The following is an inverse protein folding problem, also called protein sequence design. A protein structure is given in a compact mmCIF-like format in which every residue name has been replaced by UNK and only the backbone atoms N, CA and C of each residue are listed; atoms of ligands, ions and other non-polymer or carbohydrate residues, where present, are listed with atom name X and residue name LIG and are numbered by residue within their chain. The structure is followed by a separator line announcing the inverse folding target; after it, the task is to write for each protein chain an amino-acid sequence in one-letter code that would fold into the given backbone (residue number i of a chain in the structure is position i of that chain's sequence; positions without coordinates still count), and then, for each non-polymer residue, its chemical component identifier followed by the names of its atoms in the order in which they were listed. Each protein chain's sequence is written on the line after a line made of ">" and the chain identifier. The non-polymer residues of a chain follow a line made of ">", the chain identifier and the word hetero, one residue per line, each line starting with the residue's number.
data_IF_627589839794
#
_entry.id   IF_627589839794
#
_cell.length_a   1.000
_cell.length_b   1.000
_cell.length_c   1.000
_cell.angle_alpha   90.00
_cell.angle_beta   90.00
_cell.angle_gamma   90.00
#
_symmetry.space_group_name_H-M   'P 1'
#
loop_
_entity.id
_entity.type
_entity.pdbx_description
1 polymer ?
#
# COMPACT_ATOMS: atom_id res chain seq x y z
N UNK A 1 -2.30 11.23 -11.77
CA UNK A 1 -3.74 11.94 -12.78
C UNK A 1 -2.38 12.44 -13.88
N UNK A 2 -2.90 12.35 -15.73
CA UNK A 2 -1.70 12.51 -16.69
C UNK A 2 -2.62 12.75 -17.67
N UNK A 3 -2.11 13.66 -18.55
CA UNK A 3 -2.43 14.25 -19.39
C UNK A 3 -1.68 14.26 -21.09
N UNK A 4 -2.04 14.51 -22.14
CA UNK A 4 -1.58 14.97 -23.13
C UNK A 4 -2.14 16.06 -24.20
N UNK A 5 -1.53 16.34 -24.87
CA UNK A 5 -1.81 17.66 -25.56
C UNK A 5 -1.79 17.16 -26.75
N UNK A 6 -3.44 16.90 -27.27
CA UNK A 6 -3.71 16.31 -28.24
C UNK A 6 -4.11 17.12 -29.32
N UNK A 7 -4.08 18.77 -29.22
CA UNK A 7 -4.27 19.30 -29.62
C UNK A 7 -3.86 19.70 -31.43
N UNK A 8 -3.27 20.83 -31.80
CA UNK A 8 -2.65 20.80 -33.07
C UNK A 8 -1.56 22.77 -32.54
N UNK A 9 -1.78 22.85 -31.67
CA UNK A 9 -1.20 23.98 -31.54
C UNK A 9 -0.52 23.74 -30.16
N UNK A 10 0.67 24.55 -29.66
CA UNK A 10 1.15 24.60 -27.89
C UNK A 10 0.58 24.68 -27.31
N UNK A 11 0.16 24.07 -25.97
CA UNK A 11 -0.78 24.78 -24.84
C UNK A 11 0.16 25.11 -23.64
N UNK A 12 -0.34 26.49 -23.13
CA UNK A 12 0.66 27.59 -22.39
C UNK A 12 0.57 27.33 -20.84
N UNK A 13 -1.10 27.70 -20.52
CA UNK A 13 -1.77 27.33 -18.89
C UNK A 13 -2.15 26.19 -19.64
N UNK A 14 -2.19 25.32 -18.69
CA UNK A 14 -2.92 23.76 -18.19
C UNK A 14 -3.58 24.61 -16.89
N UNK A 15 -4.99 24.18 -16.81
CA UNK A 15 -5.46 23.84 -15.02
C UNK A 15 -5.99 22.61 -14.95
N UNK A 16 -6.02 22.07 -13.96
CA UNK A 16 -6.86 20.77 -13.52
C UNK A 16 -7.50 20.82 -12.50
N UNK A 17 -9.06 20.72 -12.38
CA UNK A 17 -9.53 20.98 -11.38
C UNK A 17 -9.98 19.17 -10.55
N UNK A 18 -10.39 19.14 -9.74
CA UNK A 18 -10.50 17.91 -9.20
C UNK A 18 -11.73 18.24 -8.00
N UNK A 19 -12.74 17.74 -8.28
CA UNK A 19 -14.23 17.74 -7.04
C UNK A 19 -13.76 16.51 -6.15
N UNK A 20 -13.12 16.58 -5.28
CA UNK A 20 -13.02 15.72 -4.20
C UNK A 20 -14.53 14.77 -3.77
N UNK A 21 -14.61 13.18 -3.60
CA UNK A 21 -15.35 12.72 -2.99
C UNK A 21 -15.24 12.51 -1.54
N UNK A 22 -16.68 12.63 -1.29
CA UNK A 22 -17.23 13.53 0.28
C UNK A 22 -16.84 12.41 1.24
N UNK A 23 -16.06 11.12 1.08
CA UNK A 23 -15.25 9.83 1.55
C UNK A 23 -13.70 10.15 1.97
N UNK A 24 -13.12 11.13 0.99
CA UNK A 24 -12.07 11.92 0.93
C UNK A 24 -11.52 12.71 2.10
N UNK A 25 -10.82 12.78 2.69
CA UNK A 25 -10.50 13.98 3.82
C UNK A 25 -9.61 15.47 3.36
N UNK A 26 -9.75 16.46 3.01
CA UNK A 26 -8.91 17.36 2.07
C UNK A 26 -7.97 17.72 3.07
N UNK A 27 -8.25 17.04 4.59
CA UNK A 27 -6.95 17.76 5.30
C UNK A 27 -5.78 16.86 5.22
N UNK A 28 -5.82 16.06 4.77
CA UNK A 28 -4.73 14.66 4.40
C UNK A 28 -4.39 14.77 3.25
N UNK A 29 -4.49 16.08 2.11
CA UNK A 29 -3.81 16.21 1.23
C UNK A 29 -2.28 16.25 1.11
N UNK A 30 -1.52 15.91 0.23
CA UNK A 30 -0.11 15.99 0.18
C UNK A 30 0.37 15.76 -1.31
N UNK A 31 0.69 17.13 -1.81
CA UNK A 31 1.18 16.95 -3.30
C UNK A 31 2.54 16.46 -3.70
N UNK A 32 2.41 15.55 -5.16
CA UNK A 32 3.79 14.65 -5.25
C UNK A 32 4.51 15.40 -6.12
N UNK A 33 4.77 14.63 -7.19
CA UNK A 33 5.58 15.51 -8.13
C UNK A 33 4.35 15.60 -9.44
N UNK A 34 5.07 16.61 -10.48
CA UNK A 34 4.52 16.89 -11.43
C UNK A 34 5.58 17.05 -12.58
N UNK A 35 5.28 16.75 -13.58
CA UNK A 35 5.90 17.24 -14.94
C UNK A 35 6.55 18.21 -15.30
N UNK A 36 5.98 19.27 -14.42
CA UNK A 36 6.56 20.70 -14.51
C UNK A 36 6.02 21.67 -13.63
N UNK A 37 6.63 22.84 -13.19
CA UNK A 37 6.26 23.63 -12.37
C UNK A 37 5.07 24.15 -12.15
N UNK A 38 4.38 23.51 -10.86
CA UNK A 38 2.69 24.29 -10.44
C UNK A 38 2.31 24.62 -9.63
N UNK A 39 1.21 25.33 -9.35
CA UNK A 39 0.57 25.72 -8.51
C UNK A 39 -0.89 25.58 -8.10
N UNK A 40 -0.82 24.89 -6.80
CA UNK A 40 -2.11 24.48 -6.44
C UNK A 40 -2.83 25.22 -5.09
N UNK A 41 -4.39 24.73 -5.43
CA UNK A 41 -5.09 25.39 -3.90
C UNK A 41 -6.10 24.61 -3.65
N UNK A 42 -7.04 24.40 -2.98
CA UNK A 42 -8.10 23.57 -2.30
C UNK A 42 -8.91 24.82 -1.80
N UNK A 43 -9.91 24.81 -2.99
CA UNK A 43 -11.36 25.77 -2.22
C UNK A 43 -12.63 24.89 -2.31
N UNK A 44 -13.61 26.06 -1.82
CA UNK A 44 -14.92 25.25 -1.39
C UNK A 44 -15.22 24.34 -0.81
N UNK A 45 -15.92 22.75 -1.32
CA UNK A 45 -16.11 21.81 -0.95
C UNK A 45 -15.27 20.57 -0.98
N UNK A 46 -14.12 21.20 -1.14
CA UNK A 46 -13.39 20.08 -1.54
C UNK A 46 -12.80 19.92 -3.06
N UNK A 47 -12.57 20.85 -3.76
CA UNK A 47 -11.97 21.49 -5.06
C UNK A 47 -10.77 21.51 -5.07
N UNK A 48 -9.89 20.65 -5.32
CA UNK A 48 -8.49 20.54 -5.82
C UNK A 48 -7.92 21.40 -7.20
N UNK A 49 -7.34 22.08 -7.40
CA UNK A 49 -6.86 23.23 -8.41
C UNK A 49 -5.57 23.34 -8.63
N UNK A 50 -5.07 22.57 -9.70
CA UNK A 50 -3.73 22.66 -10.11
C UNK A 50 -3.38 23.72 -11.26
N UNK A 51 -2.25 24.79 -11.38
CA UNK A 51 -2.31 25.59 -12.68
C UNK A 51 -0.99 25.53 -12.70
N UNK A 52 -0.50 24.58 -13.79
CA UNK A 52 1.16 25.16 -14.85
C UNK A 52 0.30 26.49 -15.96
N UNK A 53 1.40 27.25 -15.24
CA UNK A 53 1.11 28.28 -16.22
C UNK A 53 1.85 29.22 -17.24
N UNK A 54 3.13 28.42 -17.38
CA UNK A 54 3.66 28.00 -18.78
C UNK A 54 4.51 26.86 -18.70
N UNK A 55 3.65 25.71 -19.15
CA UNK A 55 4.10 24.42 -19.27
C UNK A 55 4.63 24.41 -20.77
N UNK A 56 4.75 25.03 -21.64
CA UNK A 56 4.93 25.02 -23.21
C UNK A 56 4.52 23.73 -23.70
N UNK A 57 3.88 23.05 -23.79
CA UNK A 57 3.59 21.61 -23.81
C UNK A 57 3.35 21.55 -25.24
N UNK A 58 4.00 20.74 -26.39
CA UNK A 58 4.14 21.00 -27.71
C UNK A 58 2.52 20.17 -28.08
N UNK A 59 2.67 20.09 -29.05
CA UNK A 59 1.05 18.85 -29.98
C UNK A 59 1.76 17.83 -30.22
N UNK A 60 1.05 16.69 -29.85
CA UNK A 60 1.22 15.59 -30.28
C UNK A 60 1.71 15.09 -31.77
N UNK A 61 1.44 15.56 -32.41
CA UNK A 61 1.61 15.74 -34.16
C UNK A 61 3.24 16.49 -34.62
N UNK A 62 2.96 17.35 -33.91
CA UNK A 62 4.95 17.60 -33.54
C UNK A 62 5.58 17.20 -32.65
N UNK A 63 5.65 16.63 -31.70
CA UNK A 63 6.38 15.97 -30.74
C UNK A 63 5.60 15.31 -29.86
N UNK A 64 5.31 14.17 -30.63
CA UNK A 64 4.16 13.19 -29.09
C UNK A 64 5.25 12.57 -28.08
N UNK A 65 6.47 12.44 -27.59
CA UNK A 65 7.05 12.18 -26.25
C UNK A 65 7.22 13.61 -25.71
N UNK A 66 7.45 14.79 -26.23
CA UNK A 66 6.95 15.77 -25.01
C UNK A 66 5.73 16.20 -24.91
N UNK A 67 4.79 15.79 -25.51
CA UNK A 67 2.66 16.94 -25.30
C UNK A 67 2.34 16.05 -23.91
N UNK A 68 3.13 14.66 -23.30
CA UNK A 68 3.12 14.46 -22.07
C UNK A 68 2.69 15.06 -20.68
N UNK A 69 1.99 15.06 -19.76
CA UNK A 69 2.51 15.84 -18.62
C UNK A 69 1.64 14.74 -17.49
N UNK A 70 1.62 15.28 -16.30
CA UNK A 70 0.97 14.52 -15.30
C UNK A 70 1.28 15.73 -13.80
N UNK A 71 0.58 15.20 -12.81
CA UNK A 71 0.30 15.79 -11.60
C UNK A 71 -0.06 14.11 -11.17
N UNK A 72 0.55 14.24 -9.34
CA UNK A 72 0.22 13.37 -8.74
C UNK A 72 -0.20 13.93 -7.11
N UNK A 73 -0.77 13.28 -6.40
CA UNK A 73 -1.12 13.62 -4.91
C UNK A 73 -1.31 12.48 -4.14
N UNK A 74 -1.34 12.73 -3.32
CA UNK A 74 -1.86 11.27 -1.74
C UNK A 74 -2.84 12.05 -1.21
N UNK A 75 -3.92 11.38 -0.97
CA UNK A 75 -5.12 11.42 -0.11
C UNK A 75 -5.64 10.47 1.05
N UNK A 76 -6.28 10.63 2.22
CA UNK A 76 -6.76 9.53 3.04
C UNK A 76 -7.84 9.83 2.67
N UNK A 77 -9.25 8.06 2.79
CA UNK A 77 -10.26 8.83 3.40
C UNK A 77 -10.76 9.02 4.43
N UNK A 78 -11.77 9.32 4.97
CA UNK A 78 -12.36 9.48 6.53
C UNK A 78 -12.60 8.06 6.47
N UNK A 79 -12.15 7.98 8.22
CA UNK A 79 -12.52 6.15 9.16
C UNK A 79 -13.64 6.54 9.88
N UNK A 80 -14.30 5.33 10.05
CA UNK A 80 -14.54 4.25 9.01
C UNK A 80 -14.85 4.02 7.70
N UNK A 81 -13.93 3.55 6.85
CA UNK A 81 -14.96 2.98 5.55
C UNK A 81 -15.35 1.85 5.71
N UNK A 82 -16.77 1.36 5.13
CA UNK A 82 -17.19 0.10 4.77
C UNK A 82 -16.24 -0.43 3.54
N UNK A 83 -16.35 -2.06 4.29
CA UNK A 83 -15.90 -2.71 2.89
C UNK A 83 -16.86 -3.26 1.55
N UNK A 84 -16.19 -3.01 0.67
CA UNK A 84 -17.23 -2.71 -0.49
C UNK A 84 -17.31 -0.97 -1.23
N UNK A 85 -17.03 -0.19 -0.24
CA UNK A 85 -17.26 1.27 -0.88
C UNK A 85 -16.05 1.59 -2.05
N UNK A 86 -17.06 2.12 -3.09
CA UNK A 86 -15.93 2.44 -4.14
C UNK A 86 -15.97 3.80 -3.79
N UNK A 87 -14.81 4.44 -4.19
CA UNK A 87 -14.75 5.97 -4.38
C UNK A 87 -14.17 5.80 -5.76
N UNK A 88 -14.75 6.98 -6.80
CA UNK A 88 -14.45 7.12 -8.00
C UNK A 88 -14.07 8.87 -7.78
N UNK A 89 -12.84 9.43 -8.42
CA UNK A 89 -12.32 10.47 -8.71
C UNK A 89 -12.62 10.99 -10.09
N UNK A 90 -13.00 12.16 -9.97
CA UNK A 90 -12.74 12.79 -11.54
C UNK A 90 -12.08 13.97 -11.33
N UNK A 91 -11.08 14.42 -12.79
CA UNK A 91 -11.05 15.59 -13.22
C UNK A 91 -11.27 16.31 -14.43
N UNK A 92 -11.37 17.29 -14.50
CA UNK A 92 -11.61 18.27 -15.10
C UNK A 92 -9.95 18.71 -15.94
N UNK A 93 -9.42 18.78 -17.35
CA UNK A 93 -7.80 19.14 -17.44
C UNK A 93 -8.19 20.32 -18.68
N UNK A 94 -8.31 21.72 -18.42
CA UNK A 94 -8.35 23.07 -19.48
C UNK A 94 -7.11 23.14 -19.87
N UNK A 95 -6.96 23.20 -21.21
CA UNK A 95 -5.90 23.89 -22.45
C UNK A 95 -6.29 24.87 -22.95
N UNK A 96 -5.52 26.15 -22.24
CA UNK A 96 -5.41 27.70 -22.56
C UNK A 96 -7.05 27.56 -22.15
N UNK A 97 -7.59 28.06 -22.86
CA UNK A 97 -8.96 28.65 -23.11
C UNK A 97 -10.25 28.04 -24.02
N UNK A 98 -9.64 26.64 -23.50
CA UNK A 98 -10.84 25.58 -24.51
C UNK A 98 -11.80 24.95 -22.99
N UNK A 99 -12.72 24.35 -23.46
CA UNK A 99 -13.59 23.35 -22.68
C UNK A 99 -12.85 22.37 -22.29
N UNK A 100 -13.07 21.62 -21.02
CA UNK A 100 -12.26 20.74 -20.56
C UNK A 100 -12.22 19.55 -21.11
N UNK A 101 -11.54 18.76 -21.31
CA UNK A 101 -11.19 17.37 -21.55
C UNK A 101 -11.34 16.33 -19.96
N UNK A 102 -12.55 15.75 -20.23
CA UNK A 102 -12.69 15.15 -18.66
C UNK A 102 -11.89 14.08 -18.66
N UNK A 103 -11.14 13.72 -17.48
CA UNK A 103 -11.18 12.36 -17.37
C UNK A 103 -11.35 10.97 -17.18
N UNK A 104 -11.03 10.16 -17.41
CA UNK A 104 -11.71 8.86 -17.37
C UNK A 104 -12.07 8.56 -15.85
N UNK A 105 -12.56 8.09 -15.03
CA UNK A 105 -12.98 8.01 -13.12
C UNK A 105 -11.47 7.38 -12.73
N UNK A 106 -10.55 7.51 -12.21
CA UNK A 106 -10.37 6.44 -11.50
C UNK A 106 -10.73 6.37 -9.89
N UNK A 107 -11.44 4.51 -10.41
CA UNK A 107 -12.19 4.17 -9.41
C UNK A 107 -10.70 3.31 -8.07
N UNK A 108 -11.16 3.42 -6.66
CA UNK A 108 -10.56 2.66 -5.97
C UNK A 108 -11.90 2.27 -4.71
N UNK A 109 -11.70 0.51 -5.08
CA UNK A 109 -12.57 -0.33 -4.07
C UNK A 109 -11.72 -0.10 -2.75
N UNK A 110 -12.64 0.04 -1.32
CA UNK A 110 -12.42 0.05 -0.13
C UNK A 110 -12.60 -1.57 -0.23
N UNK A 111 -11.16 -2.33 0.06
CA UNK A 111 -11.18 -4.23 0.05
C UNK A 111 -10.06 -3.90 1.58
N UNK A 112 -10.93 -4.71 2.46
CA UNK A 112 -9.86 -4.52 3.34
C UNK A 112 -9.75 -6.39 3.31
N UNK A 113 -8.75 -6.65 3.39
CA UNK A 113 -8.32 -8.17 3.54
C UNK A 113 -8.61 -8.25 5.32
N UNK A 114 -9.94 -9.43 5.14
CA UNK A 114 -10.17 -10.54 6.44
C UNK A 114 -8.62 -10.82 6.28
N UNK A 115 -7.02 -10.49 7.11
CA UNK A 115 -6.88 -11.34 7.56
C UNK A 115 -7.49 -12.33 8.52
N UNK A 116 -7.32 -13.10 8.54
CA UNK A 116 -7.99 -14.73 9.49
C UNK A 116 -7.65 -14.30 10.42
N UNK A 117 -8.74 -13.67 11.62
CA UNK A 117 -8.16 -13.49 12.87
C UNK A 117 -7.48 -14.74 13.14
N UNK A 118 -6.34 -14.36 13.70
CA UNK A 118 -5.01 -15.42 14.24
C UNK A 118 -5.80 -15.57 15.15
N UNK A 119 -6.52 -17.16 15.23
CA UNK A 119 -7.78 -17.58 16.47
C UNK A 119 -6.91 -17.74 17.75
N UNK A 120 -6.27 -16.38 18.34
CA UNK A 120 -5.86 -16.51 19.62
C UNK A 120 -4.43 -17.08 19.68
N UNK A 121 -3.23 -16.71 18.80
CA UNK A 121 -1.87 -17.14 18.82
C UNK A 121 -2.01 -17.35 20.39
N UNK A 122 -1.46 -18.79 20.45
CA UNK A 122 -0.83 -19.05 22.00
C UNK A 122 0.39 -18.94 21.82
N UNK A 123 0.52 -17.83 22.08
CA UNK A 123 2.09 -17.17 22.22
C UNK A 123 3.07 -18.21 22.96
N UNK A 124 3.42 -18.53 21.79
CA UNK A 124 4.49 -20.03 21.91
C UNK A 124 6.22 -19.51 22.01
N UNK A 125 6.66 -19.51 23.23
CA UNK A 125 7.78 -18.69 23.07
C UNK A 125 8.67 -19.97 23.57
N UNK A 126 9.80 -20.00 22.20
CA UNK A 126 10.97 -20.89 22.48
C UNK A 126 12.43 -20.10 22.52
N UNK A 127 12.80 -20.42 23.59
CA UNK A 127 14.54 -19.92 23.85
C UNK A 127 15.33 -21.33 24.90
N UNK A 128 17.01 -21.14 24.44
CA UNK A 128 17.33 -20.30 23.41
C UNK A 128 16.85 -20.38 21.89
N UNK A 129 16.95 -19.64 20.87
CA UNK A 129 17.26 -19.72 19.63
C UNK A 129 18.45 -19.20 18.78
N UNK A 130 19.78 -19.53 18.89
CA UNK A 130 20.34 -21.17 18.68
C UNK A 130 20.12 -21.91 19.89
N UNK A 131 20.26 -23.09 19.90
CA UNK A 131 20.43 -23.97 21.01
C UNK A 131 21.06 -24.92 20.89
N UNK A 132 22.15 -25.25 22.04
CA UNK A 132 22.95 -26.51 22.09
C UNK A 132 22.55 -27.53 22.77
N UNK A 133 21.62 -27.88 24.06
CA UNK A 133 21.35 -28.02 24.71
C UNK A 133 19.99 -28.44 25.29
N UNK A 134 19.51 -27.54 25.78
CA UNK A 134 18.34 -27.12 26.28
C UNK A 134 17.45 -26.50 26.06
N UNK A 135 16.28 -26.87 25.19
CA UNK A 135 15.25 -25.33 24.91
C UNK A 135 13.91 -25.58 25.20
N UNK A 136 13.57 -24.25 26.14
CA UNK A 136 12.75 -24.09 26.76
C UNK A 136 11.56 -23.60 25.98
N UNK A 137 10.29 -24.81 26.01
CA UNK A 137 9.16 -23.98 25.13
C UNK A 137 8.07 -23.63 26.36
N UNK A 138 7.48 -22.38 26.33
CA UNK A 138 6.65 -21.89 26.73
C UNK A 138 4.83 -21.70 26.19
N UNK A 139 4.22 -22.10 26.39
CA UNK A 139 2.82 -21.54 26.05
C UNK A 139 1.99 -20.80 26.67
N UNK A 140 0.85 -20.02 26.21
CA UNK A 140 -0.12 -19.68 27.08
C UNK A 140 -1.43 -20.51 27.42
N UNK A 141 -1.52 -21.47 27.04
CA UNK A 141 -2.46 -22.85 27.35
C UNK A 141 -1.58 -24.34 27.30
N UNK A 142 -2.36 -25.10 27.80
CA UNK A 142 -1.67 -26.04 28.02
C UNK A 142 -1.58 -26.82 26.79
N UNK A 143 0.11 -27.10 26.21
CA UNK A 143 0.52 -27.79 25.10
C UNK A 143 0.24 -29.42 25.57
N UNK A 144 -0.33 -30.05 24.59
CA UNK A 144 -1.02 -31.57 24.81
C UNK A 144 0.42 -32.33 24.08
N UNK A 145 1.03 -32.05 23.60
CA UNK A 145 2.09 -32.74 22.98
C UNK A 145 3.19 -31.70 22.03
N UNK A 146 4.76 -32.13 22.19
CA UNK A 146 5.89 -31.18 21.61
C UNK A 146 6.66 -32.71 20.67
N UNK A 147 6.58 -32.23 18.93
CA UNK A 147 7.12 -33.23 17.99
C UNK A 147 8.42 -32.06 18.30
N UNK A 148 9.48 -32.74 17.49
CA UNK A 148 10.98 -32.43 17.20
C UNK A 148 10.80 -32.71 15.43
N UNK A 149 10.89 -32.01 14.44
CA UNK A 149 11.66 -32.77 13.10
C UNK A 149 12.80 -31.81 12.60
N UNK A 150 13.59 -33.16 11.68
CA UNK A 150 14.36 -32.71 11.47
C UNK A 150 13.95 -32.05 9.62
N UNK A 151 14.80 -31.27 9.22
CA UNK A 151 14.66 -30.65 8.14
C UNK A 151 14.32 -31.65 7.07
N UNK A 152 14.95 -32.92 6.68
CA UNK A 152 14.20 -33.94 5.47
C UNK A 152 12.93 -34.63 6.65
N UNK A 153 11.93 -34.56 7.15
CA UNK A 153 10.79 -34.39 7.75
C UNK A 153 10.61 -35.92 8.81
N UNK A 154 11.94 -36.11 9.05
CA UNK A 154 12.06 -37.17 10.15
C UNK A 154 11.68 -36.67 11.72
N UNK A 155 10.88 -37.22 12.29
CA UNK A 155 10.37 -37.12 13.90
C UNK A 155 12.45 -37.49 14.56
N UNK A 156 12.63 -36.11 15.62
CA UNK A 156 14.10 -36.79 15.91
C UNK A 156 13.55 -37.06 17.30
N UNK A 157 12.26 -36.71 17.90
CA UNK A 157 12.30 -36.54 19.68
C UNK A 157 11.24 -36.34 19.96
N UNK A 158 10.04 -37.39 20.56
CA UNK A 158 8.67 -37.02 20.69
C UNK A 158 8.87 -36.93 22.42
N UNK A 159 8.38 -35.86 22.76
CA UNK A 159 8.16 -35.29 24.33
C UNK A 159 6.65 -34.89 24.66
N UNK A 160 5.95 -36.14 25.47
CA UNK A 160 4.99 -35.76 25.74
C UNK A 160 4.97 -35.00 26.83
N UNK A 161 4.31 -33.60 27.12
CA UNK A 161 4.48 -32.58 28.10
C UNK A 161 2.88 -32.33 28.17
N UNK A 162 2.36 -32.11 29.62
CA UNK A 162 0.94 -32.05 29.78
C UNK A 162 1.54 -30.81 30.87
N UNK A 163 1.55 -29.17 30.47
CA UNK A 163 1.44 -28.23 30.91
C UNK A 163 1.61 -27.22 29.84
N UNK A 164 1.87 -26.00 30.66
CA UNK A 164 2.10 -24.59 30.05
C UNK A 164 3.48 -24.28 29.92
N UNK A 165 4.38 -24.84 29.79
CA UNK A 165 5.86 -25.29 30.18
C UNK A 165 6.66 -26.50 29.72
N UNK A 166 7.16 -26.50 28.71
CA UNK A 166 8.77 -27.76 28.56
C UNK A 166 9.74 -27.31 28.98
N UNK A 167 10.24 -27.98 28.78
CA UNK A 167 12.24 -28.03 28.73
C UNK A 167 12.49 -29.25 28.15
N UNK A 168 13.01 -29.14 26.71
CA UNK A 168 13.20 -30.12 25.70
C UNK A 168 14.94 -30.02 25.60
N UNK A 169 15.55 -31.53 25.92
CA UNK A 169 16.81 -31.61 26.11
C UNK A 169 17.55 -32.28 24.34
N UNK A 170 17.92 -31.06 24.11
CA UNK A 170 18.08 -31.22 22.49
C UNK A 170 19.67 -31.26 22.35
N UNK A 171 20.55 -31.76 23.09
CA UNK A 171 21.84 -32.17 22.96
C UNK A 171 22.29 -33.16 22.54
N UNK A 172 21.28 -34.17 21.95
CA UNK A 172 21.28 -34.99 21.09
C UNK A 172 21.33 -35.05 19.56
N UNK A 173 20.80 -33.66 19.39
CA UNK A 173 20.44 -33.44 18.30
C UNK A 173 21.34 -32.62 16.77
N UNK A 174 22.50 -32.57 17.85
CA UNK A 174 24.27 -32.26 17.18
C UNK A 174 23.88 -32.58 15.49
N UNK A 175 23.49 -31.45 15.03
CA UNK A 175 23.79 -31.91 13.65
C UNK A 175 25.14 -31.81 13.18
N UNK A 176 25.17 -33.21 12.17
CA UNK A 176 26.27 -33.87 11.73
C UNK A 176 27.11 -32.68 10.52
N UNK A 177 27.31 -31.84 10.85
CA UNK A 177 27.52 -30.82 9.96
C UNK A 177 29.65 -31.16 9.91
N UNK A 178 29.62 -32.61 9.33
CA UNK A 178 31.04 -33.15 8.60
C UNK A 178 30.99 -32.84 7.14
N UNK A 179 31.52 -31.65 6.58
CA UNK A 179 32.90 -31.55 5.51
C UNK A 179 31.82 -30.58 4.51
#
# INVERSE_FOLDING_TARGET
>A
MRFQNTGTDTAFPIVITDTLPQYLDPATIRMGAGSHGFSWSLSGQGTLRWVFPNILLPDSNVNEPRSHGFVSFRIRPYQPLLPGTTIENIANIYFDFNPPVITEPSVLVAEFSTGVADASSSELVLSPVPVSDLLTVQASSAIAAVRIMAADGREVLPSNTRGSGSSIDVSRLKSVLTS
#
